data_IF_474719565926
#
_entry.id   IF_474719565926
#
_cell.length_a   1.000
_cell.length_b   1.000
_cell.length_c   1.000
_cell.angle_alpha   90.00
_cell.angle_beta   90.00
_cell.angle_gamma   90.00
#
_symmetry.space_group_name_H-M   'P 1'
#
loop_
_entity.id
_entity.type
_entity.pdbx_description
1 polymer ?
#
# COMPACT_ATOMS: atom_id res chain seq x y z
N UNK A 1 44.09 -35.11 -56.57
CA UNK A 1 44.20 -35.68 -57.66
C UNK A 1 43.71 -36.67 -57.38
N UNK A 2 42.38 -37.41 -57.90
CA UNK A 2 41.65 -36.70 -58.72
C UNK A 2 40.28 -37.22 -58.93
N UNK A 3 39.41 -36.03 -59.20
CA UNK A 3 38.12 -36.43 -60.43
C UNK A 3 37.36 -37.74 -60.25
N UNK A 4 36.51 -37.19 -60.21
CA UNK A 4 35.21 -36.50 -61.12
C UNK A 4 34.30 -37.63 -61.63
N UNK A 5 33.00 -36.83 -62.36
CA UNK A 5 32.39 -37.69 -62.68
C UNK A 5 30.84 -38.39 -61.71
N UNK A 6 29.84 -37.92 -61.98
CA UNK A 6 28.67 -37.30 -62.55
C UNK A 6 28.54 -38.32 -63.53
N UNK A 7 27.09 -39.10 -63.53
CA UNK A 7 25.55 -38.93 -64.10
C UNK A 7 24.50 -39.12 -64.06
N UNK A 8 23.34 -38.12 -63.91
CA UNK A 8 22.35 -38.24 -63.92
C UNK A 8 21.77 -39.49 -65.05
N UNK A 9 20.04 -39.92 -64.26
CA UNK A 9 19.20 -40.60 -64.90
C UNK A 9 18.05 -40.99 -64.63
N UNK A 10 17.00 -40.34 -64.52
CA UNK A 10 15.28 -40.50 -64.97
C UNK A 10 14.73 -41.30 -64.33
N UNK A 11 13.89 -40.64 -63.73
CA UNK A 11 12.35 -40.87 -63.84
C UNK A 11 11.37 -42.19 -63.19
N UNK A 12 10.40 -42.05 -62.23
CA UNK A 12 9.59 -42.63 -61.72
C UNK A 12 8.17 -41.99 -61.47
N UNK A 13 7.45 -41.44 -61.86
CA UNK A 13 6.28 -40.66 -61.71
C UNK A 13 5.23 -41.41 -60.88
N UNK A 14 4.57 -41.41 -59.76
CA UNK A 14 3.39 -41.38 -59.81
C UNK A 14 2.57 -40.32 -58.33
N UNK A 15 2.22 -39.04 -59.32
CA UNK A 15 0.18 -38.62 -59.26
C UNK A 15 0.10 -38.81 -58.51
N UNK A 16 -0.30 -37.14 -57.97
CA UNK A 16 -1.50 -36.21 -57.46
C UNK A 16 -2.20 -36.73 -56.16
N UNK A 17 -3.37 -35.63 -55.63
CA UNK A 17 -3.31 -34.23 -56.16
C UNK A 17 -3.62 -33.55 -54.42
N UNK A 18 -3.11 -32.44 -54.51
CA UNK A 18 -4.30 -31.17 -53.90
C UNK A 18 -4.72 -31.07 -52.29
N UNK A 19 -4.07 -30.27 -51.86
CA UNK A 19 -4.98 -29.40 -51.58
C UNK A 19 -4.22 -28.37 -50.69
N UNK A 20 -4.37 -26.78 -51.34
CA UNK A 20 -4.32 -25.69 -50.39
C UNK A 20 -5.05 -25.85 -49.24
N UNK A 21 -3.91 -25.57 -47.58
CA UNK A 21 -4.77 -25.09 -46.73
C UNK A 21 -3.82 -23.53 -46.14
N UNK A 22 -4.78 -22.46 -46.86
CA UNK A 22 -4.60 -21.00 -46.05
C UNK A 22 -4.93 -21.27 -45.27
N UNK A 23 -4.28 -20.77 -44.11
CA UNK A 23 -4.90 -21.13 -42.58
C UNK A 23 -4.43 -19.33 -42.27
N UNK A 24 -6.02 -18.78 -42.52
CA UNK A 24 -6.02 -17.39 -41.77
C UNK A 24 -6.09 -17.37 -40.50
N UNK A 25 -5.36 -17.27 -39.83
CA UNK A 25 -5.38 -17.20 -38.19
C UNK A 25 -5.77 -15.98 -38.05
N UNK A 26 -6.98 -15.94 -37.54
CA UNK A 26 -7.58 -14.66 -37.07
C UNK A 26 -7.22 -14.05 -35.56
N UNK A 27 -6.32 -13.76 -35.11
CA UNK A 27 -6.10 -13.40 -33.99
C UNK A 27 -6.96 -12.54 -33.05
N UNK A 28 -7.86 -13.12 -32.77
CA UNK A 28 -8.94 -12.75 -31.23
C UNK A 28 -8.29 -11.57 -30.15
N UNK A 29 -8.08 -10.39 -30.82
CA UNK A 29 -7.38 -9.81 -29.29
C UNK A 29 -8.38 -9.26 -28.40
N UNK A 30 -8.26 -9.89 -27.13
CA UNK A 30 -8.56 -9.78 -25.27
C UNK A 30 -8.19 -8.61 -25.38
N UNK A 31 -9.44 -7.32 -25.52
CA UNK A 31 -8.53 -6.10 -24.69
C UNK A 31 -8.92 -6.47 -23.30
N UNK A 32 -8.06 -6.42 -22.32
CA UNK A 32 -8.12 -6.54 -20.92
C UNK A 32 -7.85 -5.15 -20.38
N UNK A 33 -9.40 -4.77 -20.18
CA UNK A 33 -9.67 -3.27 -19.30
C UNK A 33 -9.40 -3.83 -18.35
N UNK A 34 -7.92 -2.99 -18.14
CA UNK A 34 -7.23 -2.92 -16.99
C UNK A 34 -8.04 -1.81 -16.57
N UNK A 35 -9.60 -2.34 -15.06
CA UNK A 35 -9.52 -0.74 -13.92
C UNK A 35 -8.37 -0.14 -13.89
N UNK A 36 -8.42 1.13 -13.61
CA UNK A 36 -7.30 1.77 -13.02
C UNK A 36 -7.76 1.85 -11.55
N UNK A 37 -6.32 0.63 -11.08
CA UNK A 37 -6.82 1.19 -9.66
C UNK A 37 -7.24 2.55 -9.45
N UNK A 38 -7.85 3.22 -8.42
CA UNK A 38 -7.65 4.34 -8.08
C UNK A 38 -6.52 4.10 -6.80
N UNK A 39 -5.51 4.10 -6.91
CA UNK A 39 -4.43 4.15 -6.15
C UNK A 39 -4.39 5.34 -4.94
N UNK A 40 -4.53 5.13 -3.76
CA UNK A 40 -4.96 6.29 -2.88
C UNK A 40 -3.26 6.64 -2.77
N UNK A 41 -2.98 7.80 -3.69
CA UNK A 41 -1.83 8.60 -4.03
C UNK A 41 -1.17 9.27 -2.48
N UNK A 42 -1.34 9.01 -1.62
CA UNK A 42 -0.90 8.87 -0.67
C UNK A 42 -0.81 7.83 -0.26
N UNK A 43 0.80 7.35 0.29
CA UNK A 43 1.58 6.53 1.51
C UNK A 43 1.96 6.89 2.37
N UNK A 44 1.62 6.19 3.54
CA UNK A 44 3.18 6.73 4.74
C UNK A 44 4.57 6.80 4.91
N UNK A 45 4.73 8.11 4.83
CA UNK A 45 6.17 8.72 4.51
C UNK A 45 7.06 8.03 5.24
N UNK A 46 8.39 7.91 4.72
CA UNK A 46 9.23 7.38 5.58
C UNK A 46 9.71 7.99 7.04
N UNK A 47 9.69 7.32 7.88
CA UNK A 47 10.27 7.83 9.39
C UNK A 47 10.70 8.74 9.28
N UNK A 48 11.19 10.44 9.47
CA UNK A 48 11.95 11.30 10.24
C UNK A 48 13.30 10.22 10.75
N UNK A 49 14.44 10.61 11.16
CA UNK A 49 15.41 9.97 11.83
C UNK A 49 15.04 10.59 13.36
N UNK A 50 14.48 11.80 13.60
CA UNK A 50 14.43 12.67 14.58
C UNK A 50 12.67 12.32 15.30
N UNK A 51 12.27 11.62 15.00
CA UNK A 51 10.77 10.98 14.88
C UNK A 51 11.09 9.30 15.63
N UNK A 52 11.75 8.70 14.69
CA UNK A 52 12.46 7.34 15.17
C UNK A 52 13.54 7.53 16.53
N UNK A 53 14.21 8.40 16.56
CA UNK A 53 14.81 8.29 18.06
C UNK A 53 14.12 8.66 19.35
N UNK A 54 13.00 9.84 18.94
CA UNK A 54 12.06 10.02 19.81
C UNK A 54 11.27 8.42 20.51
N UNK A 55 11.00 7.69 19.14
CA UNK A 55 10.05 6.48 19.63
C UNK A 55 10.57 5.39 20.18
N UNK A 56 12.01 5.15 19.31
CA UNK A 56 12.69 3.85 20.15
C UNK A 56 13.13 4.55 21.89
N UNK A 57 13.71 5.87 22.11
CA UNK A 57 13.49 6.36 23.73
C UNK A 57 12.08 5.86 24.09
N UNK A 58 11.54 6.56 23.69
CA UNK A 58 10.19 6.13 24.47
C UNK A 58 9.66 4.90 25.03
N UNK A 59 9.51 3.89 23.61
CA UNK A 59 9.50 2.45 24.17
C UNK A 59 10.82 1.49 24.67
N UNK A 60 12.17 2.49 24.76
CA UNK A 60 13.29 1.92 25.74
C UNK A 60 12.66 2.10 27.18
N UNK A 61 12.59 3.49 27.25
CA UNK A 61 11.52 4.05 28.41
C UNK A 61 10.22 3.14 29.18
N UNK A 62 9.88 1.95 28.39
CA UNK A 62 9.09 1.76 28.78
C UNK A 62 7.57 2.63 28.87
N UNK A 63 7.57 3.70 28.29
CA UNK A 63 6.55 4.57 27.93
C UNK A 63 5.67 4.15 27.00
N UNK A 64 5.73 3.65 25.84
CA UNK A 64 4.95 2.95 25.06
C UNK A 64 5.27 2.00 24.33
N UNK A 65 4.27 0.86 24.36
CA UNK A 65 5.06 -0.18 23.49
C UNK A 65 5.44 -0.70 22.63
N UNK A 66 6.26 -1.95 22.38
CA UNK A 66 6.94 -2.20 21.12
C UNK A 66 6.12 -2.85 20.59
N UNK A 67 5.46 -2.43 19.16
CA UNK A 67 4.75 -2.70 18.03
C UNK A 67 5.11 -2.13 16.40
N UNK A 68 5.04 -2.97 15.36
CA UNK A 68 5.05 -2.23 14.42
C UNK A 68 4.48 -0.59 14.02
N UNK A 69 5.08 -0.17 14.78
CA UNK A 69 4.23 1.73 14.16
C UNK A 69 4.89 2.09 12.95
N UNK A 70 3.97 2.01 12.76
CA UNK A 70 3.71 3.08 11.07
C UNK A 70 3.71 4.82 11.11
N UNK A 71 4.78 5.15 10.71
CA UNK A 71 4.81 6.99 11.18
C UNK A 71 3.64 7.32 10.14
N UNK A 72 3.03 7.77 10.72
CA UNK A 72 1.26 8.50 9.28
C UNK A 72 1.39 10.14 9.13
N UNK A 73 2.43 10.94 10.25
CA UNK A 73 2.82 12.11 9.76
C UNK A 73 3.03 12.98 10.93
N UNK A 74 3.64 14.29 11.28
CA UNK A 74 4.23 15.01 11.82
C UNK A 74 3.56 16.50 12.02
N UNK A 75 3.61 17.12 12.60
CA UNK A 75 3.54 18.48 13.30
C UNK A 75 4.73 18.88 13.71
N UNK A 76 5.59 19.96 13.12
CA UNK A 76 6.61 20.37 13.68
C UNK A 76 6.95 21.63 13.37
N UNK A 77 6.69 22.45 14.86
CA UNK A 77 6.39 24.13 14.64
C UNK A 77 7.44 24.68 16.38
N UNK A 78 7.88 25.81 16.33
CA UNK A 78 8.78 26.19 17.56
C UNK A 78 8.06 26.08 18.68
N UNK A 79 6.67 26.37 18.80
CA UNK A 79 5.48 25.71 19.70
C UNK A 79 4.91 24.91 19.91
N UNK A 80 5.13 23.91 19.13
CA UNK A 80 4.99 22.49 19.18
C UNK A 80 4.93 21.33 18.17
N UNK A 81 5.50 20.17 18.91
CA UNK A 81 5.93 19.38 18.22
C UNK A 81 5.39 18.35 17.97
N UNK A 82 4.31 17.16 17.05
CA UNK A 82 3.63 16.46 16.89
C UNK A 82 3.90 15.58 16.05
N UNK A 83 4.10 13.98 16.09
CA UNK A 83 3.66 12.97 15.82
C UNK A 83 3.14 11.89 15.73
N UNK A 84 2.04 11.38 14.59
CA UNK A 84 1.26 10.17 14.54
C UNK A 84 1.62 9.28 13.99
N UNK A 85 1.41 7.60 14.70
CA UNK A 85 1.62 6.54 14.35
C UNK A 85 0.56 5.95 14.38
N UNK A 86 0.10 4.74 13.60
CA UNK A 86 -0.29 3.36 13.98
C UNK A 86 -0.01 2.24 13.48
N UNK A 87 -0.71 1.28 13.91
CA UNK A 87 -0.09 -0.19 14.26
C UNK A 87 -1.39 -1.13 14.42
N UNK A 88 -1.25 -2.60 13.95
CA UNK A 88 -2.31 -3.28 14.30
C UNK A 88 -3.94 -3.44 13.91
N UNK A 89 -3.68 -2.94 12.20
CA UNK A 89 -4.56 -2.75 11.59
C UNK A 89 -5.66 -3.85 11.69
N UNK A 90 -6.81 -3.80 11.37
CA UNK A 90 -7.55 -5.31 12.06
C UNK A 90 -8.82 -4.88 10.78
N UNK A 91 -8.78 -5.50 9.91
CA UNK A 91 -10.25 -5.27 9.12
C UNK A 91 -11.89 -6.41 9.74
N UNK A 92 -12.63 -5.05 9.69
CA UNK A 92 -13.67 -5.88 9.91
C UNK A 92 -15.25 -5.19 9.32
N UNK A 93 -15.56 -6.15 8.79
CA UNK A 93 -17.23 -5.27 8.03
C UNK A 93 -17.39 -4.30 7.64
N UNK A 94 -16.76 -3.68 6.99
CA UNK A 94 -16.44 -2.50 5.92
C UNK A 94 -16.05 -1.06 6.60
N UNK A 95 -15.47 -1.35 7.63
CA UNK A 95 -14.10 -0.39 8.39
C UNK A 95 -12.62 -1.15 8.63
N UNK A 96 -12.17 -0.25 9.08
CA UNK A 96 -10.28 -1.10 9.64
C UNK A 96 -10.25 -0.19 10.98
N UNK A 97 -10.20 -1.07 12.14
CA UNK A 97 -10.05 -0.26 13.71
C UNK A 97 -7.96 -0.60 13.35
N UNK A 98 -7.66 0.13 14.52
CA UNK A 98 -6.51 -0.10 14.76
C UNK A 98 -5.94 0.75 16.03
N UNK A 99 -4.72 0.60 16.46
CA UNK A 99 -4.04 1.45 17.27
C UNK A 99 -3.65 2.68 16.58
N UNK A 100 -3.69 3.61 17.32
CA UNK A 100 -3.54 4.91 17.09
C UNK A 100 -2.15 5.38 18.34
N UNK A 101 -1.42 6.56 17.59
CA UNK A 101 -0.26 6.34 18.92
C UNK A 101 0.67 8.33 18.72
N UNK A 102 -0.28 9.13 19.80
CA UNK A 102 0.11 10.71 19.23
C UNK A 102 0.83 10.90 20.31
N UNK A 103 2.16 11.86 19.84
CA UNK A 103 3.43 12.00 20.49
C UNK A 103 3.41 13.49 20.74
N UNK A 104 3.20 14.26 21.84
CA UNK A 104 2.70 15.77 21.63
C UNK A 104 3.86 16.05 22.76
N UNK A 105 4.70 17.62 22.04
CA UNK A 105 6.18 18.38 22.89
C UNK A 105 5.46 19.37 22.18
N UNK A 106 4.87 20.65 23.64
CA UNK A 106 4.69 21.90 23.62
C UNK A 106 5.45 22.91 23.27
N UNK A 107 6.54 22.01 23.96
CA UNK A 107 8.13 23.42 23.57
C UNK A 107 8.99 22.33 24.47
N UNK A 108 10.48 22.58 23.48
CA UNK A 108 11.52 22.57 23.84
C UNK A 108 12.06 21.78 25.51
N UNK A 109 11.45 22.49 26.09
CA UNK A 109 11.78 22.30 27.53
C UNK A 109 11.01 21.00 28.14
N UNK A 110 9.65 20.93 27.58
CA UNK A 110 8.46 19.84 27.60
C UNK A 110 8.59 18.55 27.53
N UNK A 111 8.55 17.66 28.65
CA UNK A 111 8.26 16.13 28.30
C UNK A 111 7.66 16.10 26.92
N UNK A 112 7.66 14.93 26.68
CA UNK A 112 6.68 14.30 25.69
C UNK A 112 5.43 14.02 26.47
N UNK A 113 4.33 14.65 25.90
CA UNK A 113 2.95 14.04 26.37
C UNK A 113 2.46 12.49 25.47
N UNK A 114 2.24 11.16 25.67
CA UNK A 114 2.15 10.16 25.11
C UNK A 114 0.56 9.99 25.32
N UNK A 115 0.03 9.49 24.03
CA UNK A 115 -1.19 9.47 23.99
C UNK A 115 -1.64 8.11 22.88
N UNK A 116 -1.97 6.80 23.64
CA UNK A 116 -2.10 5.95 22.92
C UNK A 116 -3.93 6.37 22.47
N UNK A 117 -4.39 5.51 21.42
CA UNK A 117 -5.82 5.86 20.87
C UNK A 117 -6.14 4.30 20.39
N UNK A 118 -7.48 4.06 20.38
CA UNK A 118 -8.26 3.48 19.74
C UNK A 118 -8.66 3.91 18.48
N UNK A 119 -8.71 3.68 17.37
CA UNK A 119 -8.89 4.49 15.86
C UNK A 119 -9.56 3.17 15.33
N UNK A 120 -10.48 3.83 14.41
CA UNK A 120 -11.04 3.27 13.04
C UNK A 120 -11.19 3.88 11.96
N UNK A 121 -11.28 3.40 11.11
CA UNK A 121 -11.14 3.91 9.20
C UNK A 121 -12.69 3.53 8.91
N UNK A 122 -13.74 4.48 8.68
CA UNK A 122 -14.94 3.67 7.94
C UNK A 122 -14.97 4.21 6.56
N UNK A 123 -14.65 3.02 5.79
CA UNK A 123 -14.31 2.87 4.38
C UNK A 123 -14.67 3.68 3.38
N UNK A 124 -16.30 3.13 3.84
CA UNK A 124 -17.44 3.73 2.73
C UNK A 124 -17.20 5.29 2.68
N UNK A 125 -17.40 5.69 3.69
CA UNK A 125 -17.33 7.43 4.17
C UNK A 125 -16.29 7.79 3.86
N UNK A 126 -15.01 7.52 4.24
CA UNK A 126 -13.61 8.61 4.00
C UNK A 126 -13.06 8.71 5.21
N UNK A 127 -13.78 8.35 6.79
CA UNK A 127 -13.53 9.32 7.67
C UNK A 127 -12.86 8.38 8.88
N UNK A 128 -12.41 8.88 9.61
CA UNK A 128 -11.37 8.46 10.49
C UNK A 128 -12.47 8.76 11.92
N UNK A 129 -12.29 7.30 12.91
CA UNK A 129 -13.15 8.07 14.14
C UNK A 129 -12.02 7.35 15.48
N UNK A 130 -12.13 8.27 16.42
CA UNK A 130 -11.37 7.82 17.63
C UNK A 130 -12.58 6.69 18.84
N UNK A 131 -11.96 6.17 19.72
CA UNK A 131 -12.77 6.23 20.56
C UNK A 131 -12.09 6.91 21.91
N UNK A 132 -13.49 6.95 22.31
CA UNK A 132 -13.21 7.86 23.78
C UNK A 132 -13.49 6.70 24.71
N UNK A 133 -13.01 7.16 26.17
CA UNK A 133 -12.86 6.60 27.11
C UNK A 133 -14.32 6.03 27.62
N UNK A 134 -15.22 6.66 27.66
CA UNK A 134 -16.80 6.11 27.67
C UNK A 134 -17.23 4.85 26.44
N UNK A 135 -16.69 4.47 25.32
CA UNK A 135 -16.37 3.65 24.69
C UNK A 135 -16.91 4.07 23.40
N UNK A 136 -17.24 5.12 23.28
CA UNK A 136 -18.45 6.28 22.06
C UNK A 136 -17.08 6.28 21.02
N UNK A 137 -17.42 6.40 19.75
CA UNK A 137 -16.66 6.83 18.77
C UNK A 137 -17.22 8.50 18.11
N UNK A 138 -15.80 9.14 18.10
CA UNK A 138 -16.13 10.48 17.86
C UNK A 138 -15.04 10.24 16.21
N UNK A 139 -15.66 11.54 15.78
CA UNK A 139 -15.01 12.05 14.45
C UNK A 139 -13.39 12.14 14.58
N UNK A 140 -12.70 11.56 14.42
CA UNK A 140 -10.81 12.33 14.39
C UNK A 140 -11.08 12.62 13.09
N UNK A 141 -11.46 14.56 13.30
CA UNK A 141 -11.56 15.08 12.30
C UNK A 141 -10.16 15.34 11.71
N UNK A 142 -9.77 15.03 10.46
CA UNK A 142 -8.45 14.84 10.37
C UNK A 142 -7.80 16.34 9.37
N UNK A 143 -6.18 17.03 9.51
CA UNK A 143 -6.21 17.67 8.43
C UNK A 143 -6.46 17.32 7.12
N UNK A 144 -6.43 18.51 6.10
CA UNK A 144 -6.54 18.35 4.66
C UNK A 144 -5.37 16.63 4.34
N UNK A 145 -6.14 16.05 3.48
CA UNK A 145 -5.32 14.67 3.03
C UNK A 145 -6.19 13.62 3.79
N UNK A 146 -7.61 13.43 4.16
CA UNK A 146 -7.72 12.37 5.55
C UNK A 146 -8.47 11.35 4.96
N UNK A 147 -9.12 11.71 3.50
CA UNK A 147 -9.64 10.34 2.30
C UNK A 147 -8.94 9.83 2.34
N UNK A 148 -7.35 9.98 1.86
CA UNK A 148 -6.85 9.54 1.20
C UNK A 148 -5.86 8.46 1.70
N UNK A 149 -5.72 9.17 3.18
CA UNK A 149 -5.14 8.08 4.05
C UNK A 149 -6.21 7.08 4.47
N UNK A 150 -7.80 7.56 5.09
CA UNK A 150 -8.08 6.10 4.92
C UNK A 150 -8.48 5.48 3.75
N UNK A 151 -8.38 5.74 2.69
CA UNK A 151 -8.26 5.12 1.57
C UNK A 151 -6.81 3.65 1.56
N UNK A 152 -5.69 4.28 2.02
CA UNK A 152 -4.42 3.67 2.19
C UNK A 152 -4.81 2.74 3.00
N UNK A 153 -5.56 3.13 4.26
CA UNK A 153 -5.56 2.26 5.68
C UNK A 153 -6.66 0.94 4.98
N UNK A 154 -7.77 1.13 3.92
CA UNK A 154 -8.46 0.49 4.14
C UNK A 154 -8.06 -0.34 2.86
N UNK A 155 -6.76 -0.50 2.13
CA UNK A 155 -6.70 -1.04 0.92
C UNK A 155 -5.48 -1.85 1.66
N UNK A 156 -5.22 -1.80 2.72
CA UNK A 156 -3.62 -2.69 3.39
C UNK A 156 -4.15 -4.42 3.68
N UNK A 157 -2.98 -4.80 3.55
CA UNK A 157 -3.60 -6.52 3.60
C UNK A 157 -3.98 -6.96 5.51
N UNK A 158 -5.01 -7.38 5.88
CA UNK A 158 -5.23 -7.94 6.77
C UNK A 158 -5.39 -9.36 7.19
#
# INVERSE_FOLDING_TARGET
MREGSGTMQDDGIASRPRRLAHYVFTTLAMTAIAIPALSANWQPPQEPTQWLSVRQSLQSAGTIAVAPWIFFGSLDRESTQAAEYLSNLRAEDGLVEFDGLLLLKRSSASPWSVRPLTMRAICSEGRLERQQSDGSWEDYSGRPGTREKVDWICQQPH
#
